data_IF_323584614131
#
_entry.id   IF_323584614131
#
_cell.length_a   1.000
_cell.length_b   1.000
_cell.length_c   1.000
_cell.angle_alpha   90.00
_cell.angle_beta   90.00
_cell.angle_gamma   90.00
#
_symmetry.space_group_name_H-M   'P 1'
#
loop_
_entity.id
_entity.type
_entity.pdbx_description
1 polymer ?
#
# COMPACT_ATOMS: atom_id res chain seq x y z
N UNK A 1 -10.46 8.47 -19.12
CA UNK A 1 -9.66 9.07 -18.04
C UNK A 1 -9.32 7.70 -17.39
N UNK A 2 -8.40 7.55 -16.61
CA UNK A 2 -8.13 6.28 -15.89
C UNK A 2 -8.53 6.61 -14.10
N UNK A 3 -8.81 5.29 -13.62
CA UNK A 3 -9.13 5.83 -11.94
C UNK A 3 -8.06 5.39 -11.12
N UNK A 4 -7.49 5.71 -10.19
CA UNK A 4 -6.38 5.46 -9.64
C UNK A 4 -6.81 5.82 -8.13
N UNK A 5 -7.51 4.09 -7.68
CA UNK A 5 -8.34 4.17 -6.32
C UNK A 5 -7.50 3.24 -5.52
N UNK A 6 -6.39 2.66 -5.50
CA UNK A 6 -5.57 1.50 -4.72
C UNK A 6 -6.37 1.42 -3.17
N UNK A 7 -5.99 2.90 -2.69
CA UNK A 7 -5.96 3.16 -1.13
C UNK A 7 -7.61 3.20 -0.76
N UNK A 8 -8.56 2.81 -1.82
CA UNK A 8 -9.91 3.41 -1.28
C UNK A 8 -10.45 2.12 -1.82
N UNK A 9 -9.74 1.09 -2.19
CA UNK A 9 -10.14 -0.05 -2.83
C UNK A 9 -9.94 -0.87 -1.27
N UNK A 10 -8.44 -0.74 -0.46
CA UNK A 10 -8.27 -1.31 0.58
C UNK A 10 -9.46 -0.82 1.54
N UNK A 11 -9.78 0.07 1.94
CA UNK A 11 -10.63 0.92 3.14
C UNK A 11 -11.68 0.08 2.72
N UNK A 12 -12.41 -0.30 1.18
CA UNK A 12 -13.90 -0.32 1.08
C UNK A 12 -13.57 -1.93 1.31
N UNK A 13 -12.60 -2.46 0.61
CA UNK A 13 -12.17 -4.16 1.21
C UNK A 13 -12.63 -3.97 2.97
N UNK A 14 -12.13 -3.48 3.41
CA UNK A 14 -12.10 -3.84 5.17
C UNK A 14 -13.48 -3.46 5.67
N UNK A 15 -14.20 -2.39 5.03
CA UNK A 15 -15.32 -2.04 5.58
C UNK A 15 -16.39 -2.99 5.32
N UNK A 16 -16.87 -3.96 3.99
CA UNK A 16 -16.97 -5.20 3.51
C UNK A 16 -17.11 -6.74 3.87
N UNK A 17 -15.58 -6.84 4.94
CA UNK A 17 -14.96 -7.75 5.52
C UNK A 17 -15.46 -7.52 7.36
N UNK A 18 -15.28 -6.16 7.83
CA UNK A 18 -16.11 -6.11 8.99
C UNK A 18 -17.11 -6.43 9.24
N UNK A 19 -18.20 -6.84 8.26
CA UNK A 19 -19.58 -7.16 8.15
C UNK A 19 -19.76 -8.95 8.21
N UNK A 20 -18.28 -9.62 7.63
CA UNK A 20 -17.95 -10.73 7.90
C UNK A 20 -17.26 -11.05 8.33
N UNK A 21 -17.61 -11.11 9.88
CA UNK A 21 -17.21 -11.28 10.73
C UNK A 21 -15.14 -10.53 11.45
N UNK A 22 -15.05 -10.07 10.85
CA UNK A 22 -13.44 -9.39 10.75
C UNK A 22 -13.62 -8.41 12.02
N UNK A 23 -14.45 -7.88 12.72
CA UNK A 23 -15.07 -7.02 13.45
C UNK A 23 -14.81 -8.25 15.02
N UNK A 24 -14.83 -9.22 14.90
CA UNK A 24 -14.72 -10.11 16.56
C UNK A 24 -13.22 -10.60 16.13
N UNK A 25 -12.07 -10.01 14.68
CA UNK A 25 -10.69 -10.66 15.18
C UNK A 25 -9.92 -10.24 16.20
N UNK A 26 -8.89 -11.14 16.56
CA UNK A 26 -8.27 -10.61 17.33
C UNK A 26 -6.82 -9.50 16.69
N UNK A 27 -6.49 -9.57 15.51
CA UNK A 27 -5.75 -9.40 14.50
C UNK A 27 -5.96 -9.77 13.58
N UNK A 28 -5.44 -8.34 12.58
CA UNK A 28 -5.48 -8.36 10.96
C UNK A 28 -4.31 -8.20 10.16
N UNK A 29 -3.53 -8.95 9.75
CA UNK A 29 -2.46 -9.36 9.09
C UNK A 29 -2.68 -8.53 7.34
N UNK A 30 -2.09 -7.11 6.99
CA UNK A 30 -2.23 -6.36 6.34
C UNK A 30 -1.06 -7.04 5.55
N UNK A 31 -0.36 -7.43 4.44
CA UNK A 31 0.48 -8.43 3.55
C UNK A 31 0.14 -7.63 2.33
N UNK A 32 1.65 -7.97 1.76
CA UNK A 32 2.10 -7.50 0.07
C UNK A 32 2.91 -8.06 -0.46
N UNK A 33 3.61 -8.03 -1.65
CA UNK A 33 4.45 -8.55 -1.92
C UNK A 33 5.00 -7.47 -3.25
N UNK A 34 5.89 -7.01 -3.95
CA UNK A 34 6.09 -6.05 -4.62
C UNK A 34 5.84 -4.81 -4.37
N UNK A 35 5.40 -4.29 -5.66
CA UNK A 35 4.17 -2.63 -5.10
C UNK A 35 3.37 -3.10 -4.10
N UNK A 36 2.58 -4.51 -3.91
CA UNK A 36 1.77 -4.77 -2.89
C UNK A 36 2.30 -4.58 -1.35
N UNK A 37 4.17 -4.82 -1.57
CA UNK A 37 4.62 -4.79 -0.42
C UNK A 37 4.80 -3.13 0.33
N UNK A 38 5.38 -2.13 -0.63
CA UNK A 38 4.90 -0.57 -0.43
C UNK A 38 3.57 -0.03 -0.34
N UNK A 39 2.69 -0.75 -0.77
CA UNK A 39 1.14 -0.40 -0.54
C UNK A 39 0.76 -0.74 1.09
N UNK A 40 1.69 -1.36 1.29
CA UNK A 40 1.32 -2.31 3.19
C UNK A 40 2.08 -1.12 3.66
N UNK A 41 3.20 -0.80 3.42
CA UNK A 41 3.86 0.69 4.59
C UNK A 41 2.75 1.71 4.27
N UNK A 42 2.42 1.85 2.92
CA UNK A 42 1.68 2.94 2.50
C UNK A 42 0.59 3.51 2.84
N UNK A 43 -0.49 2.13 3.51
CA UNK A 43 -1.43 2.11 3.94
C UNK A 43 -1.84 1.25 5.44
N UNK A 44 -0.65 1.01 5.91
CA UNK A 44 -1.31 -0.10 7.62
C UNK A 44 -1.37 0.94 7.89
N UNK A 45 -0.74 2.35 8.21
CA UNK A 45 -1.58 3.32 9.47
C UNK A 45 -2.92 3.80 8.87
N UNK A 46 -2.97 3.56 7.80
CA UNK A 46 -4.48 4.26 7.12
C UNK A 46 -5.38 3.28 7.81
N UNK A 47 -5.41 2.12 7.51
CA UNK A 47 -6.11 0.89 7.79
C UNK A 47 -6.39 0.91 9.39
N UNK A 48 -5.17 1.04 10.38
CA UNK A 48 -4.87 0.83 11.97
C UNK A 48 -6.45 2.39 11.88
N UNK A 49 -5.68 3.45 11.99
CA UNK A 49 -6.86 4.32 12.17
C UNK A 49 -8.47 4.06 11.85
N UNK A 50 -8.32 3.60 10.72
CA UNK A 50 -9.48 3.41 10.16
C UNK A 50 -10.20 2.77 11.58
N UNK A 51 -9.84 1.32 11.48
CA UNK A 51 -10.32 0.82 13.03
C UNK A 51 -10.34 1.60 14.20
N UNK A 52 -9.37 1.65 14.84
CA UNK A 52 -9.37 2.13 16.05
C UNK A 52 -10.48 3.75 15.60
N UNK A 53 -10.74 4.04 14.75
CA UNK A 53 -12.43 4.98 14.34
C UNK A 53 -13.82 4.43 14.73
N UNK A 54 -13.37 3.34 14.51
CA UNK A 54 -14.56 2.85 14.51
C UNK A 54 -14.94 2.02 16.03
N UNK A 55 -13.76 2.29 17.29
CA UNK A 55 -13.27 1.76 18.37
C UNK A 55 -13.12 -0.15 18.39
N UNK A 56 -12.48 -0.57 17.24
CA UNK A 56 -12.29 -1.62 17.08
C UNK A 56 -11.30 -2.04 17.98
N UNK A 57 -10.99 -3.41 18.64
CA UNK A 57 -10.06 -3.96 19.07
C UNK A 57 -9.03 -4.72 18.66
N UNK A 58 -8.92 -4.53 16.93
CA UNK A 58 -8.26 -5.38 16.10
C UNK A 58 -6.38 -4.78 16.45
N UNK A 59 -5.70 -6.11 16.50
CA UNK A 59 -4.35 -5.40 16.45
C UNK A 59 -4.53 -5.72 14.93
N UNK A 60 -3.38 -4.05 14.54
CA UNK A 60 -3.37 -4.54 13.08
C UNK A 60 -1.92 -4.65 12.97
N UNK A 61 -1.26 -5.24 12.02
CA UNK A 61 0.07 -5.67 11.55
C UNK A 61 0.31 -5.59 10.08
N UNK A 62 1.83 -5.36 10.04
CA UNK A 62 2.09 -5.24 8.35
C UNK A 62 3.32 -6.46 8.00
N UNK A 63 3.46 -6.98 6.78
CA UNK A 63 4.22 -7.36 6.12
C UNK A 63 4.33 -7.09 4.33
N UNK A 64 5.85 -6.56 4.23
CA UNK A 64 6.18 -6.13 3.74
C UNK A 64 7.22 -7.01 2.42
N UNK A 65 6.54 -7.50 1.89
CA UNK A 65 7.87 -8.40 1.78
C UNK A 65 7.90 -7.37 -0.36
N UNK A 66 9.56 -7.70 -0.60
CA UNK A 66 10.40 -6.90 -1.54
C UNK A 66 9.39 -5.45 -1.73
N UNK A 67 8.84 -4.80 -1.08
CA UNK A 67 8.20 -3.63 -0.87
C UNK A 67 9.10 -2.23 -0.59
N UNK A 68 10.55 -2.28 0.11
CA UNK A 68 11.67 -1.73 -0.02
C UNK A 68 12.64 -1.46 -0.86
N UNK A 69 12.25 -0.33 -1.83
CA UNK A 69 13.35 0.05 -2.55
C UNK A 69 14.58 1.24 -2.26
N UNK A 70 15.42 1.20 -2.91
CA UNK A 70 16.38 2.20 -3.17
C UNK A 70 16.09 3.44 -3.67
N UNK A 71 16.32 4.72 -3.75
CA UNK A 71 16.12 5.80 -3.84
C UNK A 71 17.64 6.05 -4.32
N UNK A 72 18.21 5.40 -5.39
CA UNK A 72 19.63 5.76 -6.01
C UNK A 72 19.87 5.81 -7.34
N UNK A 73 20.90 6.32 -7.64
CA UNK A 73 21.60 6.88 -8.76
C UNK A 73 21.32 5.34 -9.85
N UNK A 74 21.06 5.20 -10.83
CA UNK A 74 21.04 4.52 -11.92
C UNK A 74 22.17 4.00 -12.02
N UNK A 75 22.42 2.55 -12.28
CA UNK A 75 23.99 2.15 -12.81
C UNK A 75 24.54 2.75 -14.36
N UNK A 76 22.92 2.52 -15.19
CA UNK A 76 23.35 4.17 -16.53
C UNK A 76 21.94 4.45 -16.32
N UNK A 77 22.63 6.35 -16.83
CA UNK A 77 20.92 6.95 -16.99
C UNK A 77 20.75 6.61 -18.38
N UNK A 78 19.20 6.26 -18.17
CA UNK A 78 18.19 6.28 -19.21
C UNK A 78 17.47 7.55 -19.16
N UNK A 79 16.55 7.13 -20.48
CA UNK A 79 15.53 8.84 -20.65
C UNK A 79 14.58 8.18 -19.75
N UNK A 80 13.55 8.27 -19.35
CA UNK A 80 12.39 7.87 -18.06
C UNK A 80 11.15 7.37 -19.50
N UNK A 81 10.86 6.58 -20.17
CA UNK A 81 10.41 6.37 -21.52
C UNK A 81 9.65 5.21 -21.28
N UNK A 82 10.02 4.59 -20.46
CA UNK A 82 9.49 3.35 -20.20
C UNK A 82 9.82 2.91 -18.34
N UNK A 83 8.20 2.40 -18.38
CA UNK A 83 8.57 2.09 -17.05
C UNK A 83 9.51 1.03 -16.02
N UNK A 84 10.00 0.45 -16.44
CA UNK A 84 10.52 -0.77 -15.84
C UNK A 84 12.52 -0.64 -15.86
N UNK A 85 12.95 0.92 -16.81
CA UNK A 85 13.91 1.31 -16.78
C UNK A 85 13.94 2.91 -16.31
N UNK A 86 13.09 3.59 -15.98
CA UNK A 86 13.14 4.87 -15.59
C UNK A 86 13.63 4.82 -13.69
N UNK A 87 14.34 5.72 -13.90
CA UNK A 87 15.18 5.71 -12.29
C UNK A 87 13.88 6.01 -11.18
N UNK A 88 14.02 5.37 -10.17
CA UNK A 88 13.03 5.36 -8.97
C UNK A 88 11.93 6.34 -8.41
N UNK A 89 13.12 7.10 -8.72
CA UNK A 89 12.70 8.53 -8.31
C UNK A 89 11.98 9.40 -8.93
N UNK A 90 12.33 9.12 -10.35
CA UNK A 90 11.51 10.33 -10.90
C UNK A 90 10.08 9.61 -11.15
N UNK A 91 9.80 7.98 -11.56
CA UNK A 91 9.00 7.46 -11.83
C UNK A 91 7.78 7.75 -10.72
N UNK A 92 8.39 7.62 -8.99
CA UNK A 92 7.33 7.70 -8.63
C UNK A 92 6.90 9.34 -8.21
N UNK A 93 7.95 10.94 -8.94
CA UNK A 93 7.34 11.89 -8.89
C UNK A 93 6.10 12.17 -9.75
N UNK A 94 6.52 11.32 -11.00
CA UNK A 94 5.50 11.47 -12.31
C UNK A 94 4.00 10.74 -11.89
N UNK A 95 4.23 9.54 -11.43
CA UNK A 95 3.20 8.73 -10.54
C UNK A 95 1.90 9.29 -9.24
N UNK A 96 2.89 10.73 -8.49
CA UNK A 96 1.70 10.65 -7.43
C UNK A 96 1.36 11.80 -8.04
N UNK A 97 1.74 12.55 -9.11
CA UNK A 97 0.82 13.78 -9.43
C UNK A 97 -0.64 13.47 -10.12
#
# INVERSE_FOLDING_TARGET
EFSFLGSLIIIEVIKDLLTKDLFSADMLLLAGSSAGGTGVLLNLDRVSDFLHGLKSKIEVRGLADSGWFLDNEPYQPLDCLDPQTCAPVEAIKRGVK
#
